data_IF_645999831935
#
_entry.id   IF_645999831935
#
_cell.length_a   1.000
_cell.length_b   1.000
_cell.length_c   1.000
_cell.angle_alpha   90.00
_cell.angle_beta   90.00
_cell.angle_gamma   90.00
#
_symmetry.space_group_name_H-M   'P 1'
#
loop_
_entity.id
_entity.type
_entity.pdbx_description
1 polymer ?
#
# COMPACT_ATOMS: atom_id res chain seq x y z
N UNK A 1 15.17 5.64 -4.94
CA UNK A 1 15.40 5.58 -6.62
C UNK A 1 13.97 5.83 -7.13
N UNK A 2 12.58 5.15 -6.46
CA UNK A 2 11.69 5.74 -6.88
C UNK A 2 11.16 7.15 -6.40
N UNK A 3 11.35 7.76 -5.52
CA UNK A 3 11.17 9.34 -5.26
C UNK A 3 11.62 10.22 -6.25
N UNK A 4 13.04 9.96 -6.15
CA UNK A 4 13.96 11.14 -7.39
C UNK A 4 13.12 10.52 -8.91
N UNK A 5 12.70 9.28 -8.94
CA UNK A 5 11.89 8.97 -10.46
C UNK A 5 12.77 9.05 -11.13
N UNK A 6 13.99 7.90 -10.90
CA UNK A 6 15.24 8.00 -11.73
C UNK A 6 14.93 6.87 -12.54
N UNK A 7 13.71 6.19 -12.80
CA UNK A 7 13.22 5.23 -13.71
C UNK A 7 12.14 6.01 -14.67
N UNK A 8 11.87 7.25 -14.54
CA UNK A 8 10.79 8.33 -14.98
C UNK A 8 9.40 8.08 -14.28
N UNK A 9 8.07 7.99 -14.90
CA UNK A 9 6.85 8.22 -14.53
C UNK A 9 6.11 6.82 -14.76
N UNK A 10 6.75 5.91 -15.13
CA UNK A 10 6.50 4.25 -15.16
C UNK A 10 5.42 3.74 -14.09
N UNK A 11 3.97 3.56 -14.77
CA UNK A 11 3.42 3.02 -13.39
C UNK A 11 3.96 1.50 -12.85
N UNK A 12 3.47 1.81 -11.37
CA UNK A 12 3.90 0.91 -10.93
C UNK A 12 2.82 0.15 -9.99
N UNK A 13 2.76 -1.38 -9.80
CA UNK A 13 2.07 -2.03 -8.93
C UNK A 13 2.59 -2.83 -8.19
N UNK A 14 2.27 -2.80 -6.83
CA UNK A 14 2.89 -3.49 -5.58
C UNK A 14 2.06 -4.81 -5.52
N UNK A 15 2.40 -5.82 -5.41
CA UNK A 15 1.72 -7.12 -4.94
C UNK A 15 2.09 -7.52 -3.72
N UNK A 16 1.27 -7.84 -2.49
CA UNK A 16 1.94 -8.12 -1.75
C UNK A 16 0.99 -9.23 -0.69
N UNK A 17 1.64 -10.62 0.31
CA UNK A 17 0.93 -11.64 0.19
C UNK A 17 1.54 -11.68 2.08
N UNK A 18 0.24 -11.86 2.96
CA UNK A 18 1.07 -12.19 4.25
C UNK A 18 1.75 -10.97 5.04
N UNK A 19 2.82 -11.31 5.22
CA UNK A 19 4.10 -10.41 6.02
C UNK A 19 4.16 -9.86 4.88
N UNK A 20 4.66 -9.83 3.89
CA UNK A 20 4.98 -9.08 2.38
C UNK A 20 4.10 -7.49 2.30
N UNK A 21 2.24 -8.01 2.18
CA UNK A 21 1.38 -7.14 2.48
C UNK A 21 1.24 -6.27 3.67
N UNK A 22 1.88 -6.49 4.73
CA UNK A 22 2.13 -5.72 5.87
C UNK A 22 3.19 -4.84 5.99
N UNK A 23 4.20 -5.19 5.31
CA UNK A 23 5.66 -4.29 4.67
C UNK A 23 4.71 -3.65 3.92
N UNK A 24 4.50 -3.75 2.68
CA UNK A 24 3.81 -2.70 1.58
C UNK A 24 2.76 -1.71 2.59
N UNK A 25 2.08 -2.38 3.31
CA UNK A 25 1.09 -1.05 4.41
C UNK A 25 1.89 -0.40 5.05
N UNK A 26 2.96 -0.62 5.79
CA UNK A 26 3.57 0.37 6.52
C UNK A 26 4.60 1.18 5.98
N UNK A 27 5.04 0.54 4.32
CA UNK A 27 6.04 1.15 3.70
C UNK A 27 5.01 2.45 3.23
N UNK A 28 3.74 2.58 2.42
CA UNK A 28 2.99 3.27 2.19
C UNK A 28 2.74 4.36 3.22
N UNK A 29 2.33 4.10 4.51
CA UNK A 29 1.95 4.86 5.82
C UNK A 29 3.48 5.71 5.80
N UNK A 30 4.26 5.06 5.71
CA UNK A 30 5.82 6.29 5.98
C UNK A 30 5.47 7.46 4.95
N UNK A 31 5.70 6.50 3.70
CA UNK A 31 5.53 7.54 2.56
C UNK A 31 4.82 8.72 2.20
N UNK A 32 3.70 8.16 3.18
CA UNK A 32 2.44 9.20 3.12
C UNK A 32 2.48 10.94 3.78
N UNK A 33 3.66 10.35 4.69
CA UNK A 33 4.13 11.54 5.15
C UNK A 33 4.68 12.77 4.57
N UNK A 34 5.31 12.51 3.24
CA UNK A 34 6.17 12.93 2.38
C UNK A 34 5.29 13.76 1.17
N UNK A 35 5.36 14.62 0.83
CA UNK A 35 4.87 15.57 -0.51
C UNK A 35 4.81 14.14 -1.42
N UNK A 36 6.00 14.97 -1.79
CA UNK A 36 7.07 14.25 -2.93
C UNK A 36 6.53 12.69 -3.53
N UNK A 37 5.63 11.70 -2.61
CA UNK A 37 5.32 10.30 -2.77
C UNK A 37 3.76 10.25 -3.28
N UNK A 38 3.41 11.31 -3.61
CA UNK A 38 1.52 11.19 -3.42
C UNK A 38 1.82 10.57 -5.30
N UNK A 39 1.00 10.19 -5.55
CA UNK A 39 0.14 9.35 -6.68
C UNK A 39 0.99 8.77 -7.28
N UNK A 40 2.38 8.28 -6.57
CA UNK A 40 3.90 7.56 -7.07
C UNK A 40 3.45 5.71 -7.28
N UNK A 41 2.74 5.60 -6.72
CA UNK A 41 2.29 3.93 -6.79
C UNK A 41 0.93 3.92 -7.88
N UNK A 42 0.30 3.18 -8.71
CA UNK A 42 -0.04 2.88 -9.34
C UNK A 42 -1.53 2.41 -9.16
N UNK A 43 -1.02 0.94 -8.45
CA UNK A 43 -2.56 0.12 -8.04
C UNK A 43 -1.22 -0.74 -6.21
N UNK A 44 -1.92 -0.99 -5.66
CA UNK A 44 -1.77 -1.89 -5.09
C UNK A 44 -2.90 -2.59 -3.85
N UNK A 45 -2.11 -4.05 -4.45
CA UNK A 45 -2.87 -5.31 -4.29
C UNK A 45 -2.21 -6.37 -2.55
N UNK A 46 -2.80 -5.91 -1.67
CA UNK A 46 -2.85 -6.76 -0.17
C UNK A 46 -3.40 -7.98 0.06
N UNK A 47 -3.10 -8.85 -0.12
CA UNK A 47 -3.50 -10.41 0.27
C UNK A 47 -2.95 -10.72 1.68
N UNK A 48 -4.21 -11.34 2.97
CA UNK A 48 -3.93 -11.80 3.60
C UNK A 48 -2.99 -11.29 5.03
N UNK A 49 -3.22 -9.50 4.80
CA UNK A 49 -2.17 -8.59 5.20
C UNK A 49 -2.86 -8.31 6.91
N UNK A 50 -2.13 -8.60 8.24
CA UNK A 50 -2.75 -8.74 9.54
C UNK A 50 -2.14 -6.96 9.59
N UNK A 51 -2.93 -5.90 9.15
CA UNK A 51 -2.79 -5.27 8.97
C UNK A 51 -4.08 -3.92 9.89
N UNK A 52 -3.77 -2.57 10.18
CA UNK A 52 -5.06 -2.11 10.69
C UNK A 52 -6.27 -1.77 9.93
N UNK A 53 -7.10 -2.13 10.30
CA UNK A 53 -9.06 -1.65 9.81
C UNK A 53 -8.79 -0.22 9.87
N UNK A 54 -8.25 1.10 10.35
CA UNK A 54 -8.72 1.92 10.51
C UNK A 54 -8.56 2.83 9.64
N UNK A 55 -9.63 3.48 9.31
CA UNK A 55 -10.10 3.87 8.18
C UNK A 55 -9.21 5.30 7.68
N UNK A 56 -8.67 5.75 8.33
CA UNK A 56 -7.72 7.46 8.41
C UNK A 56 -6.56 6.91 7.91
N UNK A 57 -6.36 5.38 8.38
CA UNK A 57 -5.03 4.96 7.66
C UNK A 57 -4.74 4.65 6.26
N UNK A 58 -6.19 4.28 5.96
CA UNK A 58 -6.19 3.75 4.72
C UNK A 58 -6.93 4.80 3.68
N UNK A 59 -7.07 6.09 4.01
CA UNK A 59 -7.27 7.51 3.53
C UNK A 59 -5.52 8.02 3.50
N UNK A 60 -4.62 7.80 4.16
CA UNK A 60 -3.58 8.04 3.62
C UNK A 60 -3.04 7.57 2.95
N UNK A 61 -3.34 6.06 2.71
CA UNK A 61 -2.44 5.36 1.51
C UNK A 61 -2.75 5.66 0.19
N UNK A 62 -4.47 6.08 0.37
CA UNK A 62 -4.84 6.95 -0.96
C UNK A 62 -3.82 7.78 -1.51
N UNK A 63 -3.35 9.20 -0.32
CA UNK A 63 -3.19 10.21 -1.24
C UNK A 63 -1.49 9.72 -2.02
N UNK A 64 -1.03 8.06 -1.84
CA UNK A 64 0.68 7.58 -1.77
C UNK A 64 0.44 6.78 -3.70
N UNK A 65 -1.12 5.80 -3.48
CA UNK A 65 -1.98 5.11 -4.18
C UNK A 65 -2.54 5.93 -5.05
N UNK A 66 -2.16 6.32 -6.82
CA UNK A 66 -2.68 7.34 -7.62
C UNK A 66 -4.22 6.57 -7.86
N UNK A 67 -3.85 4.64 -7.96
CA UNK A 67 -5.35 4.14 -8.43
C UNK A 67 -5.74 3.79 -7.51
N UNK A 68 -6.08 2.20 -7.67
CA UNK A 68 -6.89 0.96 -6.80
C UNK A 68 -5.45 0.75 -5.51
N UNK A 69 -6.08 0.51 -4.44
CA UNK A 69 -5.66 -0.41 -3.22
C UNK A 69 -6.62 -1.07 -3.20
N UNK A 70 -6.48 -2.65 -2.91
CA UNK A 70 -7.18 -4.08 -3.02
C UNK A 70 -7.02 -4.50 -2.02
N UNK A 71 -7.50 -4.86 -0.78
CA UNK A 71 -7.09 -5.45 0.59
C UNK A 71 -8.58 -7.16 0.09
N UNK A 72 -7.34 -8.07 -0.16
CA UNK A 72 -8.27 -9.22 -0.23
C UNK A 72 -7.73 -10.09 1.13
N UNK A 73 -8.57 -9.82 1.85
CA UNK A 73 -9.00 -11.47 3.11
C UNK A 73 -10.00 -12.22 3.00
N UNK A 74 -9.67 -13.51 3.80
CA UNK A 74 -10.16 -14.66 4.01
C UNK A 74 -11.20 -14.53 5.63
N UNK A 75 -12.03 -14.48 6.12
CA UNK A 75 -13.14 -14.48 7.53
C UNK A 75 -12.28 -16.15 7.85
N UNK A 76 -11.81 -16.68 7.61
CA UNK A 76 -11.41 -17.91 8.42
C UNK A 76 -10.20 -18.02 8.38
N UNK A 77 -8.92 -16.79 7.69
CA UNK A 77 -7.93 -16.78 7.96
C UNK A 77 -7.58 -16.20 9.77
N UNK A 78 -7.15 -17.05 10.43
CA UNK A 78 -6.74 -17.22 11.92
C UNK A 78 -5.76 -16.16 12.34
N UNK A 79 -5.08 -15.83 11.08
CA UNK A 79 -4.00 -14.31 11.48
C UNK A 79 -4.71 -13.24 11.16
N UNK A 80 -5.95 -12.87 10.57
CA UNK A 80 -6.69 -11.87 10.47
C UNK A 80 -7.53 -11.29 11.76
N UNK A 81 -7.77 -12.62 12.70
CA UNK A 81 -8.94 -12.23 13.11
C UNK A 81 -8.67 -11.41 14.85
#
# INVERSE_FOLDING_TARGET
MLLNRAHGKRPISLVGFSLGARVIYHCLLAMSKRSESAGIIEDVILLGAPVSASPKQWEQLCTVVGGRIINGYCKTDWLLR
#
